data_IF_808517981962
#
_entry.id   IF_808517981962
#
_cell.length_a   1.000
_cell.length_b   1.000
_cell.length_c   1.000
_cell.angle_alpha   90.00
_cell.angle_beta   90.00
_cell.angle_gamma   90.00
#
_symmetry.space_group_name_H-M   'P 1'
#
loop_
_entity.id
_entity.type
_entity.pdbx_description
1 polymer ?
#
# COMPACT_ATOMS: atom_id res chain seq x y z
N UNK A 1 -25.22 -0.05 -7.52
CA UNK A 1 -25.62 -1.44 -8.11
C UNK A 1 -24.33 -2.17 -8.29
N UNK A 2 -23.37 -2.43 -7.56
CA UNK A 2 -22.87 -4.22 -7.85
C UNK A 2 -23.94 -5.21 -6.67
N UNK A 3 -24.07 -4.79 -5.82
CA UNK A 3 -25.09 -5.70 -5.48
C UNK A 3 -26.41 -5.77 -6.54
N UNK A 4 -26.40 -5.17 -7.22
CA UNK A 4 -27.33 -5.32 -8.75
C UNK A 4 -26.45 -6.00 -9.49
N UNK A 5 -24.84 -5.86 -10.03
CA UNK A 5 -24.07 -6.23 -11.23
C UNK A 5 -23.57 -7.87 -10.29
N UNK A 6 -23.58 -7.92 -9.46
CA UNK A 6 -23.16 -9.64 -9.18
C UNK A 6 -24.51 -10.15 -8.59
N UNK A 7 -26.09 -9.27 -8.70
CA UNK A 7 -27.15 -10.05 -8.41
C UNK A 7 -27.31 -10.25 -9.64
N UNK A 8 -27.19 -9.91 -10.91
CA UNK A 8 -27.05 -9.64 -12.37
C UNK A 8 -26.35 -10.85 -12.58
N UNK A 9 -25.10 -11.19 -12.28
CA UNK A 9 -24.52 -12.33 -12.61
C UNK A 9 -24.92 -13.71 -11.27
N UNK A 10 -25.90 -13.04 -10.30
CA UNK A 10 -26.18 -13.96 -9.75
C UNK A 10 -24.76 -14.44 -8.11
N UNK A 11 -24.29 -13.43 -7.71
CA UNK A 11 -23.21 -13.41 -7.00
C UNK A 11 -23.59 -12.28 -5.67
N UNK A 12 -22.90 -12.65 -4.62
CA UNK A 12 -23.40 -11.43 -3.57
C UNK A 12 -21.45 -11.20 -2.90
N UNK A 13 -20.76 -10.40 -2.16
CA UNK A 13 -19.91 -10.43 -1.95
C UNK A 13 -19.46 -8.91 -1.20
N UNK A 14 -18.77 -8.98 0.01
CA UNK A 14 -18.27 -8.33 0.67
C UNK A 14 -16.83 -7.47 0.50
N UNK A 15 -16.89 -6.27 0.29
CA UNK A 15 -15.52 -5.22 0.40
C UNK A 15 -15.14 -5.37 1.57
N UNK A 16 -14.15 -4.63 1.94
CA UNK A 16 -13.62 -4.31 3.16
C UNK A 16 -11.95 -3.43 2.50
N UNK A 17 -11.24 -2.08 3.58
CA UNK A 17 -10.70 -1.40 3.19
C UNK A 17 -9.53 -1.42 4.43
N UNK A 18 -8.68 -1.86 4.91
CA UNK A 18 -7.78 -1.45 6.54
C UNK A 18 -8.73 -2.33 7.27
N UNK A 19 -9.06 -2.95 7.29
CA UNK A 19 -10.14 -3.50 8.16
C UNK A 19 -9.04 -4.65 8.76
N UNK A 20 -9.07 -4.80 9.95
CA UNK A 20 -8.26 -6.02 10.70
C UNK A 20 -8.78 -7.71 10.81
N UNK A 21 -7.94 -8.53 9.95
CA UNK A 21 -8.76 -9.63 10.30
C UNK A 21 -7.92 -10.74 10.97
N UNK A 22 -8.65 -11.59 11.52
CA UNK A 22 -8.54 -12.48 12.47
C UNK A 22 -8.84 -14.24 12.12
N UNK A 23 -7.74 -14.78 11.70
CA UNK A 23 -7.70 -16.45 11.38
C UNK A 23 -7.08 -16.99 13.14
N UNK A 24 -7.80 -18.28 12.99
CA UNK A 24 -7.11 -19.04 13.98
C UNK A 24 -6.19 -19.54 14.44
N UNK A 25 -5.47 -19.21 15.55
CA UNK A 25 -4.15 -19.07 15.64
C UNK A 25 -2.89 -18.60 14.58
N UNK A 26 -3.40 -17.51 14.34
CA UNK A 26 -2.72 -16.78 13.81
C UNK A 26 -2.72 -15.18 14.19
N UNK A 27 -1.41 -14.17 14.09
CA UNK A 27 -1.65 -12.91 14.46
C UNK A 27 -2.55 -12.15 13.18
N UNK A 28 -3.29 -11.00 14.02
CA UNK A 28 -4.21 -10.10 13.26
C UNK A 28 -3.40 -9.15 12.39
N UNK A 29 -4.08 -9.35 11.31
CA UNK A 29 -3.37 -8.21 9.78
C UNK A 29 -4.54 -7.84 8.97
N UNK A 30 -4.14 -6.44 8.45
CA UNK A 30 -4.98 -5.54 8.27
C UNK A 30 -4.47 -5.31 7.00
N UNK A 31 -5.38 -6.08 5.66
CA UNK A 31 -4.90 -5.86 4.16
C UNK A 31 -5.19 -4.56 3.60
N UNK A 32 -4.49 -4.14 2.81
CA UNK A 32 -5.58 -2.68 2.04
C UNK A 32 -7.00 -2.79 1.48
N UNK A 33 -7.15 -3.75 1.00
CA UNK A 33 -8.28 -4.42 0.54
C UNK A 33 -8.64 -5.65 0.77
N UNK A 34 -9.76 -6.25 0.89
CA UNK A 34 -9.98 -7.77 0.69
C UNK A 34 -11.34 -7.59 0.24
N UNK A 35 -12.01 -8.85 -0.39
CA UNK A 35 -13.16 -9.67 -0.69
C UNK A 35 -13.76 -11.09 -0.28
N UNK A 36 -14.85 -10.70 0.02
CA UNK A 36 -14.83 -12.29 0.36
C UNK A 36 -16.67 -12.22 -0.02
N UNK A 37 -16.53 -13.17 -1.40
CA UNK A 37 -17.82 -13.85 -1.91
C UNK A 37 -18.65 -14.34 -0.97
N UNK A 38 -20.24 -14.34 -1.68
CA UNK A 38 -21.17 -15.30 -0.82
C UNK A 38 -21.67 -14.65 0.53
N UNK A 39 -21.20 -13.40 0.75
CA UNK A 39 -21.25 -13.03 2.27
C UNK A 39 -22.03 -11.03 1.44
N UNK A 40 -23.32 -10.90 2.22
CA UNK A 40 -23.56 -9.40 1.71
C UNK A 40 -22.72 -8.49 2.65
N UNK A 41 -22.57 -6.83 2.13
CA UNK A 41 -22.31 -5.80 2.95
C UNK A 41 -23.61 -5.70 3.50
N UNK A 42 -23.37 -5.43 5.18
CA UNK A 42 -24.69 -5.19 5.65
C UNK A 42 -24.96 -3.48 5.66
N UNK A 43 -26.67 -3.69 5.60
CA UNK A 43 -26.99 -2.26 5.36
C UNK A 43 -26.56 -1.25 6.45
N UNK A 44 -27.15 -1.74 7.80
CA UNK A 44 -26.83 -0.80 8.89
C UNK A 44 -25.81 -1.53 9.47
N UNK A 45 -24.82 -1.27 10.36
CA UNK A 45 -23.95 -1.57 11.70
C UNK A 45 -22.32 -1.93 10.57
N UNK A 46 -21.16 -1.39 10.39
CA UNK A 46 -20.44 -1.91 9.87
C UNK A 46 -19.51 -2.86 10.79
N UNK A 47 -18.78 -3.87 10.27
CA UNK A 47 -18.32 -5.09 10.81
C UNK A 47 -17.04 -3.92 11.29
N UNK A 48 -16.51 -4.23 12.50
CA UNK A 48 -15.09 -3.90 13.24
C UNK A 48 -14.10 -4.47 12.85
N UNK A 49 -14.54 -5.80 12.19
CA UNK A 49 -13.27 -6.55 12.28
C UNK A 49 -13.59 -8.06 11.46
N UNK A 50 -12.94 -8.77 10.85
CA UNK A 50 -13.17 -9.77 10.03
C UNK A 50 -12.46 -11.19 10.96
N UNK A 51 -13.07 -11.66 11.44
CA UNK A 51 -12.99 -12.77 12.37
C UNK A 51 -13.55 -13.76 12.22
N UNK A 52 -12.66 -14.90 11.16
CA UNK A 52 -12.71 -16.22 10.61
C UNK A 52 -13.54 -17.21 11.13
N UNK A 53 -13.30 -16.94 12.57
CA UNK A 53 -14.37 -18.01 13.66
C UNK A 53 -15.73 -17.67 13.13
N UNK A 54 -15.87 -16.42 13.70
CA UNK A 54 -17.43 -15.47 13.84
C UNK A 54 -18.01 -15.90 12.89
N UNK A 55 -17.22 -15.59 11.32
CA UNK A 55 -18.00 -15.33 10.21
C UNK A 55 -18.03 -16.71 9.49
N UNK A 56 -17.28 -17.70 10.15
CA UNK A 56 -16.64 -19.64 9.64
C UNK A 56 -16.60 -19.86 8.12
N UNK A 57 -15.98 -18.15 7.58
CA UNK A 57 -15.44 -18.21 6.04
C UNK A 57 -13.72 -16.84 6.05
N UNK A 58 -13.22 -17.53 5.66
CA UNK A 58 -11.94 -16.71 5.56
C UNK A 58 -11.99 -15.59 4.12
N UNK A 59 -10.70 -15.33 3.40
CA UNK A 59 -10.78 -14.29 3.00
C UNK A 59 -10.81 -14.84 1.32
N UNK A 60 -11.50 -14.36 0.21
CA UNK A 60 -11.54 -14.93 -0.93
C UNK A 60 -10.86 -14.19 -2.24
N UNK A 61 -9.92 -12.85 -1.94
CA UNK A 61 -9.26 -12.20 -2.29
C UNK A 61 -8.61 -11.18 -1.46
N UNK A 62 -7.39 -10.64 -1.47
CA UNK A 62 -6.92 -10.01 -1.06
C UNK A 62 -6.00 -9.00 -2.26
N UNK A 63 -6.38 -7.74 -1.74
CA UNK A 63 -5.00 -6.53 -3.20
C UNK A 63 -4.35 -5.68 -1.90
N UNK A 64 -2.72 -5.47 -2.20
CA UNK A 64 -2.17 -4.92 -1.59
C UNK A 64 -1.81 -3.26 -2.44
N UNK A 65 -1.33 -2.30 -1.82
CA UNK A 65 -0.72 -1.56 -2.51
C UNK A 65 0.70 -1.05 -1.85
N UNK A 66 1.80 -1.12 -2.68
CA UNK A 66 2.79 -1.26 -2.10
C UNK A 66 3.18 -0.10 -2.62
N UNK A 67 3.75 0.65 -2.27
CA UNK A 67 4.69 1.85 -2.38
C UNK A 67 6.00 2.23 -1.56
N UNK A 68 6.21 2.79 -0.33
CA UNK A 68 7.53 2.77 0.28
C UNK A 68 7.41 1.95 1.48
N UNK A 69 6.61 0.58 1.25
CA UNK A 69 6.36 -0.49 2.27
C UNK A 69 7.61 -1.24 2.41
N UNK A 70 7.54 -2.55 3.37
CA UNK A 70 8.32 -3.77 3.16
C UNK A 70 7.90 -4.80 2.05
N UNK A 71 8.70 -4.59 1.21
CA UNK A 71 8.54 -5.10 -0.27
C UNK A 71 8.81 -6.55 0.25
N UNK A 72 9.67 -7.01 1.12
CA UNK A 72 10.12 -8.13 1.73
C UNK A 72 8.74 -8.94 2.37
N UNK A 73 7.40 -7.78 3.36
CA UNK A 73 6.43 -8.19 3.66
C UNK A 73 5.51 -9.20 2.87
N UNK A 74 5.44 -7.88 1.88
CA UNK A 74 4.03 -7.86 0.85
C UNK A 74 4.47 -8.90 -0.41
N UNK A 75 5.80 -9.41 -1.45
CA UNK A 75 6.12 -10.01 -2.00
C UNK A 75 6.81 -11.60 -1.90
N UNK A 76 6.93 -11.81 -0.33
CA UNK A 76 7.70 -13.03 0.36
C UNK A 76 6.68 -13.34 1.29
N UNK A 77 6.48 -12.68 2.79
CA UNK A 77 5.83 -12.89 3.44
C UNK A 77 4.34 -13.37 3.61
N UNK A 78 3.68 -12.45 3.09
CA UNK A 78 2.64 -12.42 2.94
C UNK A 78 1.93 -13.32 1.57
N UNK A 79 2.69 -13.78 0.81
CA UNK A 79 2.78 -14.63 -0.54
C UNK A 79 2.60 -16.35 -0.10
N UNK A 80 3.57 -16.33 1.09
CA UNK A 80 3.94 -17.72 1.88
C UNK A 80 2.54 -17.81 3.29
N UNK A 81 2.13 -16.65 3.65
CA UNK A 81 1.04 -16.58 4.69
C UNK A 81 -0.36 -16.67 3.78
N UNK A 82 -0.53 -15.70 3.21
CA UNK A 82 -2.30 -15.80 2.63
C UNK A 82 -2.51 -16.94 1.76
N UNK A 83 -1.41 -17.65 1.26
CA UNK A 83 -1.59 -19.02 0.48
C UNK A 83 -1.15 -20.19 1.63
N UNK A 84 -0.94 -20.12 3.19
CA UNK A 84 -1.43 -21.29 4.22
C UNK A 84 -2.75 -21.07 4.27
N UNK A 85 -3.10 -19.88 4.89
CA UNK A 85 -4.27 -19.51 5.25
C UNK A 85 -5.51 -19.58 3.99
N UNK A 86 -5.25 -20.44 2.81
CA UNK A 86 -5.69 -20.85 1.77
C UNK A 86 -7.12 -19.89 1.38
N UNK A 87 -6.26 -18.26 1.35
CA UNK A 87 -6.99 -17.08 0.41
C UNK A 87 -6.78 -17.76 -1.20
N UNK A 88 -7.85 -17.61 -2.05
CA UNK A 88 -7.88 -17.98 -3.46
C UNK A 88 -6.54 -16.99 -3.90
N UNK A 89 -6.81 -15.99 -4.21
CA UNK A 89 -6.50 -14.76 -4.70
C UNK A 89 -5.65 -13.50 -3.99
N UNK A 90 -4.64 -13.12 -4.60
CA UNK A 90 -3.63 -12.47 -3.94
C UNK A 90 -2.72 -11.21 -4.95
N UNK A 91 -3.00 -10.30 -5.32
CA UNK A 91 -2.58 -9.23 -5.62
C UNK A 91 -1.97 -7.94 -5.30
N UNK A 92 -0.85 -7.66 -5.82
CA UNK A 92 -0.21 -6.42 -5.45
C UNK A 92 -0.06 -5.89 -6.27
N UNK A 93 -0.32 -3.92 -6.22
CA UNK A 93 0.11 -2.83 -6.84
C UNK A 93 1.27 -2.36 -6.16
N UNK A 94 2.55 -3.05 -7.13
CA UNK A 94 3.44 -2.03 -6.46
C UNK A 94 3.25 -0.68 -7.72
N UNK A 95 3.30 0.65 -6.77
CA UNK A 95 3.20 1.82 -6.57
C UNK A 95 4.09 2.55 -7.88
N UNK A 96 5.68 1.95 -6.58
CA UNK A 96 6.83 2.47 -6.96
C UNK A 96 7.37 2.24 -8.48
N UNK A 97 6.90 0.82 -8.97
CA UNK A 97 7.57 0.41 -10.22
C UNK A 97 6.01 -0.06 -11.16
N UNK A 98 5.06 0.97 -11.00
CA UNK A 98 4.17 0.52 -12.17
C UNK A 98 4.01 -1.27 -12.45
N UNK A 99 3.88 -1.97 -11.29
CA UNK A 99 3.79 -3.21 -12.10
C UNK A 99 3.05 -4.33 -10.77
N UNK A 100 1.81 -4.93 -11.59
CA UNK A 100 0.92 -5.91 -10.87
C UNK A 100 1.75 -7.34 -10.54
N UNK A 101 1.63 -7.68 -9.31
CA UNK A 101 2.02 -8.57 -8.52
C UNK A 101 0.74 -9.97 -8.53
N UNK A 102 0.38 -11.03 -9.19
CA UNK A 102 -0.72 -11.45 -9.07
C UNK A 102 -0.57 -13.02 -8.55
N UNK A 103 -1.10 -13.80 -7.48
CA UNK A 103 -0.72 -15.18 -6.98
C UNK A 103 -2.21 -15.73 -6.65
N UNK A 104 -2.46 -16.74 -7.10
CA UNK A 104 -3.58 -17.91 -7.03
C UNK A 104 -3.31 -19.15 -6.90
N UNK A 105 -4.58 -19.75 -6.14
CA UNK A 105 -4.10 -21.01 -5.50
C UNK A 105 -5.07 -22.15 -6.62
N UNK A 106 -4.37 -23.14 -7.00
CA UNK A 106 -5.27 -23.69 -7.92
C UNK A 106 -5.67 -24.40 -7.90
N UNK A 107 -5.80 -25.36 -6.35
CA UNK A 107 -6.63 -25.75 -6.29
C UNK A 107 -7.93 -25.49 -4.32
N UNK A 108 -8.64 -25.78 -4.02
CA UNK A 108 -8.95 -25.43 -2.61
C UNK A 108 -8.27 -25.67 -1.31
N UNK A 109 -7.54 -26.82 -1.48
CA UNK A 109 -6.84 -27.33 -0.45
C UNK A 109 -5.10 -27.11 -1.04
N UNK A 110 -4.90 -26.60 -2.04
CA UNK A 110 -3.33 -25.84 -2.22
C UNK A 110 -3.08 -24.73 -0.93
N UNK A 111 -1.76 -24.92 -0.53
CA UNK A 111 -1.35 -23.74 0.58
C UNK A 111 -0.03 -23.04 0.06
N UNK A 112 0.25 -22.70 -1.30
CA UNK A 112 0.81 -22.49 -1.87
C UNK A 112 0.26 -21.58 -3.45
N UNK A 113 0.54 -20.71 -3.59
CA UNK A 113 0.40 -20.02 -4.66
C UNK A 113 1.12 -20.00 -5.98
N UNK A 114 0.60 -19.72 -6.88
CA UNK A 114 1.24 -19.73 -8.37
C UNK A 114 0.97 -18.33 -8.84
N UNK A 115 2.11 -17.89 -9.43
CA UNK A 115 2.32 -16.24 -10.23
C UNK A 115 1.13 -16.40 -11.55
N UNK A 116 0.62 -15.45 -11.64
CA UNK A 116 -0.44 -15.08 -12.44
C UNK A 116 0.52 -14.34 -13.52
N UNK A 117 0.16 -14.73 -14.85
CA UNK A 117 0.56 -14.02 -15.92
C UNK A 117 -0.30 -13.16 -16.47
N UNK A 118 -0.18 -11.91 -16.96
CA UNK A 118 -1.29 -11.10 -17.73
C UNK A 118 -1.26 -11.24 -19.11
N UNK A 119 -2.13 -11.22 -19.07
CA UNK A 119 -2.99 -11.99 -20.90
C UNK A 119 -3.26 -10.34 -21.67
N UNK A 120 -2.18 -9.99 -22.41
CA UNK A 120 -2.38 -8.94 -23.19
C UNK A 120 -2.00 -7.09 -21.96
N UNK A 121 -1.52 -7.75 -21.13
CA UNK A 121 -1.17 -6.56 -19.93
C UNK A 121 -2.63 -6.64 -18.67
N UNK A 122 -3.27 -7.14 -19.06
CA UNK A 122 -4.49 -7.08 -18.26
C UNK A 122 -4.29 -8.75 -16.82
N UNK A 123 -4.63 -8.80 -15.43
CA UNK A 123 -4.49 -9.79 -14.78
C UNK A 123 -5.59 -10.24 -14.27
N UNK A 124 -6.17 -10.77 -15.17
CA UNK A 124 -7.21 -11.02 -14.50
C UNK A 124 -7.94 -11.83 -13.17
N UNK A 125 -8.32 -11.35 -12.28
CA UNK A 125 -8.95 -11.93 -10.99
C UNK A 125 -10.26 -12.68 -11.38
N UNK A 126 -10.15 -14.02 -11.25
CA UNK A 126 -11.12 -15.26 -11.26
C UNK A 126 -11.85 -14.90 -9.78
N UNK A 127 -11.89 -14.87 -8.98
CA UNK A 127 -12.61 -14.36 -7.88
C UNK A 127 -13.50 -13.35 -8.09
N UNK A 128 -13.00 -12.60 -8.67
CA UNK A 128 -13.70 -11.41 -8.71
C UNK A 128 -14.65 -11.28 -9.95
N UNK A 129 -13.54 -11.63 -11.42
CA UNK A 129 -14.55 -11.75 -12.14
C UNK A 129 -13.83 -10.29 -12.73
N UNK A 130 -12.78 -9.68 -13.00
CA UNK A 130 -12.29 -8.32 -13.03
C UNK A 130 -10.93 -8.45 -13.35
N UNK A 131 -10.67 -8.14 -14.22
CA UNK A 131 -9.36 -7.65 -15.16
C UNK A 131 -8.75 -6.23 -14.43
N UNK A 132 -7.44 -6.33 -14.05
CA UNK A 132 -6.86 -5.36 -13.14
C UNK A 132 -5.98 -4.80 -14.16
N UNK A 133 -5.89 -3.59 -14.28
CA UNK A 133 -4.72 -2.86 -15.45
C UNK A 133 -3.83 -1.78 -14.60
N UNK A 134 -2.61 -1.44 -14.96
CA UNK A 134 -2.00 0.09 -14.89
C UNK A 134 -2.59 0.15 -16.07
N UNK A 135 -3.00 1.94 -16.02
CA UNK A 135 -3.07 3.08 -16.88
C UNK A 135 -2.74 3.78 -16.46
N UNK A 136 -2.21 4.97 -17.32
CA UNK A 136 -1.95 6.94 -17.05
C UNK A 136 -1.77 6.54 -14.79
N UNK A 137 -0.79 5.53 -14.42
CA UNK A 137 -0.26 5.54 -13.57
C UNK A 137 -0.85 5.56 -12.50
N UNK A 138 -2.14 4.63 -12.64
CA UNK A 138 -3.10 4.44 -11.66
C UNK A 138 -3.44 2.83 -12.17
N UNK A 139 -4.32 2.20 -11.23
CA UNK A 139 -4.55 0.69 -10.94
C UNK A 139 -5.95 1.16 -11.39
N UNK A 140 -6.69 0.55 -12.80
CA UNK A 140 -8.00 0.62 -13.09
C UNK A 140 -8.53 -1.29 -12.95
N UNK A 141 -9.98 -0.79 -12.91
CA UNK A 141 -10.33 -2.62 -13.02
C UNK A 141 -11.21 -2.61 -14.53
N UNK A 142 -11.87 -3.61 -14.68
CA UNK A 142 -12.26 -3.78 -16.20
C UNK A 142 -13.50 -4.84 -15.88
N UNK A 143 -14.45 -5.06 -16.67
CA UNK A 143 -15.34 -6.07 -16.82
C UNK A 143 -15.41 -6.10 -18.48
N UNK A 144 -14.66 -7.33 -18.95
CA UNK A 144 -14.76 -7.34 -20.16
C UNK A 144 -14.07 -6.61 -20.74
N UNK A 145 -14.50 -5.98 -22.19
CA UNK A 145 -14.11 -4.50 -22.69
C UNK A 145 -14.48 -3.34 -22.01
N UNK A 146 -15.48 -3.12 -20.86
CA UNK A 146 -15.76 -2.27 -20.67
C UNK A 146 -14.97 -1.75 -19.06
N UNK A 147 -14.36 -0.58 -19.17
CA UNK A 147 -13.65 0.35 -17.60
C UNK A 147 -14.82 0.17 -16.89
N UNK A 148 -14.14 -0.16 -15.43
CA UNK A 148 -15.25 0.29 -14.71
C UNK A 148 -15.02 1.37 -13.70
N UNK A 149 -15.64 2.55 -14.90
CA UNK A 149 -15.74 3.82 -14.02
C UNK A 149 -17.00 4.19 -13.46
N UNK A 150 -16.77 4.27 -11.88
CA UNK A 150 -17.71 4.30 -11.10
C UNK A 150 -19.94 4.80 -11.78
N UNK A 151 -20.31 4.10 -11.01
CA UNK A 151 -21.82 4.03 -10.25
C UNK A 151 -22.31 3.36 -9.57
N UNK A 152 -21.33 2.15 -9.64
CA UNK A 152 -21.78 1.12 -8.95
C UNK A 152 -21.07 0.89 -7.08
N UNK A 153 -22.19 1.37 -6.32
CA UNK A 153 -21.50 1.13 -5.07
C UNK A 153 -20.19 0.69 -4.84
N UNK A 154 -20.04 -0.87 -5.17
CA UNK A 154 -19.14 -1.74 -4.88
C UNK A 154 -17.66 -1.56 -5.93
N UNK A 155 -17.78 -0.90 -7.15
CA UNK A 155 -16.70 -0.90 -8.38
C UNK A 155 -16.08 0.41 -8.18
N UNK A 156 -17.37 1.71 -7.78
CA UNK A 156 -16.72 3.16 -6.88
C UNK A 156 -15.94 3.07 -5.36
N UNK A 157 -16.59 2.12 -5.01
CA UNK A 157 -15.82 1.54 -3.98
C UNK A 157 -14.63 0.83 -3.82
N UNK A 158 -14.38 0.28 -4.86
CA UNK A 158 -13.12 -0.54 -5.14
C UNK A 158 -12.06 0.46 -5.60
N UNK A 159 -13.07 0.95 -6.54
CA UNK A 159 -11.86 2.11 -7.34
C UNK A 159 -11.11 3.03 -6.82
N UNK A 160 -13.15 3.92 -6.09
CA UNK A 160 -12.24 4.39 -4.92
C UNK A 160 -11.47 4.31 -3.59
N UNK A 161 -11.34 3.08 -3.44
CA UNK A 161 -10.18 2.46 -2.20
C UNK A 161 -8.80 2.31 -2.44
N UNK A 162 -9.27 1.87 -4.13
CA UNK A 162 -7.67 2.40 -4.81
C UNK A 162 -6.93 3.56 -5.08
N UNK A 163 -7.94 4.54 -5.34
CA UNK A 163 -7.58 5.78 -5.82
C UNK A 163 -7.10 6.56 -4.62
N UNK A 164 -7.99 6.62 -2.99
CA UNK A 164 -7.63 6.82 -1.81
C UNK A 164 -6.49 6.74 -1.49
N UNK A 165 -5.84 5.04 -1.76
CA UNK A 165 -4.83 4.38 -1.31
C UNK A 165 -3.57 4.94 -2.08
N UNK A 166 -3.91 5.53 -3.13
CA UNK A 166 -2.84 6.00 -4.21
C UNK A 166 -2.85 7.55 -3.60
N UNK A 167 -3.84 7.98 -3.17
CA UNK A 167 -3.57 9.15 -2.68
C UNK A 167 -3.37 9.43 -1.16
N UNK A 168 -3.38 8.58 -0.13
CA UNK A 168 -2.79 8.57 1.13
C UNK A 168 -1.51 8.12 1.13
N UNK A 169 -0.58 7.51 0.28
CA UNK A 169 0.50 7.23 -0.16
C UNK A 169 1.21 8.43 -0.83
N UNK A 170 0.46 9.81 -1.92
CA UNK A 170 1.12 10.55 -2.32
C UNK A 170 1.09 11.49 -1.17
N UNK A 171 0.68 11.98 -0.37
CA UNK A 171 0.25 12.34 1.12
C UNK A 171 1.21 12.19 1.94
N UNK A 172 1.72 10.77 2.33
CA UNK A 172 2.37 9.84 3.17
C UNK A 172 4.20 10.91 2.52
N UNK A 173 4.02 10.77 0.78
CA UNK A 173 5.77 11.19 0.20
C UNK A 173 5.85 12.27 0.83
N UNK A 174 4.52 13.54 0.42
CA UNK A 174 4.83 14.82 0.45
C UNK A 174 5.37 15.15 2.19
N UNK A 175 4.58 14.49 2.92
CA UNK A 175 4.35 14.90 4.26
C UNK A 175 6.38 14.26 5.08
N UNK A 176 6.58 13.28 4.65
CA UNK A 176 8.28 13.04 4.69
C UNK A 176 9.02 13.48 4.01
N UNK A 177 8.91 14.31 2.90
CA UNK A 177 10.04 15.37 2.45
C UNK A 177 9.78 16.67 2.66
N UNK A 178 8.84 17.13 3.09
CA UNK A 178 8.21 18.14 3.65
C UNK A 178 9.25 18.41 5.17
N UNK A 179 8.89 17.26 5.57
CA UNK A 179 9.95 16.92 7.12
C UNK A 179 11.29 17.04 6.75
N UNK A 180 11.92 15.92 5.88
CA UNK A 180 13.17 15.97 5.32
C UNK A 180 13.73 17.82 4.96
N UNK A 181 12.86 18.11 4.32
CA UNK A 181 13.27 19.66 3.22
C UNK A 181 13.49 20.77 4.85
N UNK A 182 12.21 20.67 6.10
CA UNK A 182 12.34 21.26 6.86
C UNK A 182 13.12 21.05 7.98
N UNK A 183 14.48 19.68 7.89
CA UNK A 183 15.54 19.81 8.73
C UNK A 183 16.57 20.30 8.02
N UNK A 184 16.96 20.30 6.66
CA UNK A 184 17.56 20.60 6.09
C UNK A 184 17.67 22.10 6.37
N UNK A 185 16.26 22.72 6.14
CA UNK A 185 16.65 24.49 6.27
C UNK A 185 16.99 24.57 7.77
N UNK A 186 16.24 23.90 8.85
CA UNK A 186 17.11 24.02 9.93
C UNK A 186 18.44 23.59 10.19
N UNK A 187 18.99 22.73 10.36
CA UNK A 187 20.48 23.21 10.05
C UNK A 187 21.13 23.70 9.34
N UNK A 188 20.92 24.50 8.07
CA UNK A 188 21.38 25.53 7.63
C UNK A 188 21.04 27.06 8.65
N UNK A 189 19.99 27.23 9.22
CA UNK A 189 19.51 28.25 10.04
C UNK A 189 20.16 28.64 11.12
N UNK A 190 20.70 27.19 11.39
CA UNK A 190 21.31 27.23 12.82
C UNK A 190 22.43 27.54 12.77
N UNK A 191 23.52 27.29 11.61
CA UNK A 191 24.71 27.44 11.39
C UNK A 191 25.11 29.27 11.10
N UNK A 192 23.75 29.68 10.42
CA UNK A 192 23.53 30.91 9.92
C UNK A 192 23.65 31.94 11.07
N UNK A 193 22.51 31.26 12.09
CA UNK A 193 22.22 32.41 13.22
C UNK A 193 23.54 32.07 14.34
N UNK A 194 24.10 31.44 14.29
CA UNK A 194 25.74 31.05 14.95
C UNK A 194 26.87 31.89 14.25
N UNK A 195 26.75 32.90 12.95
CA UNK A 195 27.32 33.22 12.41
C UNK A 195 28.55 32.52 11.82
N UNK A 196 28.40 30.91 11.89
CA UNK A 196 28.92 30.00 11.00
C UNK A 196 28.90 29.89 9.38
N UNK A 197 29.70 30.53 8.53
CA UNK A 197 29.92 30.67 6.90
C UNK A 197 29.77 28.76 7.00
N UNK A 198 28.42 28.44 5.95
CA UNK A 198 28.42 27.73 5.15
C UNK A 198 28.74 27.61 3.88
N UNK A 199 29.74 27.40 3.54
CA UNK A 199 30.08 27.24 1.69
C UNK A 199 29.03 26.88 0.66
N UNK A 200 29.41 26.71 -0.29
CA UNK A 200 28.16 26.28 -1.09
C UNK A 200 28.33 24.61 -1.34
N UNK A 201 29.78 24.31 -0.83
CA UNK A 201 29.37 22.88 -1.23
C UNK A 201 28.70 21.89 0.16
N UNK A 202 28.59 22.27 1.31
CA UNK A 202 28.28 22.58 2.51
C UNK A 202 27.13 22.90 3.04
N UNK A 203 26.29 23.82 1.58
CA UNK A 203 24.85 23.91 1.73
C UNK A 203 24.32 23.14 0.78
N UNK A 204 24.77 22.70 -0.15
CA UNK A 204 24.94 21.45 -1.38
C UNK A 204 24.40 20.37 -0.38
N UNK A 205 25.52 19.72 -0.13
CA UNK A 205 25.54 18.33 0.95
C UNK A 205 24.16 18.24 1.91
N UNK A 206 23.95 19.85 2.59
CA UNK A 206 22.76 19.07 3.03
C UNK A 206 21.54 19.29 3.15
N UNK A 207 21.43 20.13 1.32
CA UNK A 207 20.20 19.92 0.78
C UNK A 207 19.62 18.45 0.17
N UNK A 208 20.94 18.35 -0.12
CA UNK A 208 20.80 16.78 -0.78
C UNK A 208 20.51 14.93 0.05
N UNK A 209 20.54 15.38 1.10
CA UNK A 209 20.62 14.51 2.50
C UNK A 209 19.10 13.96 2.80
N UNK A 210 19.34 12.57 2.41
CA UNK A 210 17.87 12.13 2.39
C UNK A 210 17.69 11.42 3.77
N UNK A 211 18.63 11.46 4.66
CA UNK A 211 18.72 10.76 5.72
C UNK A 211 18.51 11.26 7.03
N UNK A 212 17.17 11.35 7.46
CA UNK A 212 16.74 11.94 9.21
C UNK A 212 17.87 11.84 10.32
N UNK A 213 18.13 10.55 10.22
CA UNK A 213 19.25 10.30 11.55
C UNK A 213 20.77 11.42 11.36
N UNK A 214 20.88 11.48 10.20
CA UNK A 214 22.20 12.49 9.64
C UNK A 214 21.49 13.23 9.77
N UNK A 215 20.52 14.15 9.38
CA UNK A 215 20.10 15.66 9.80
C UNK A 215 20.37 16.01 11.07
N UNK A 216 19.93 14.79 11.72
CA UNK A 216 19.21 15.34 13.41
C UNK A 216 20.68 15.58 13.80
N UNK A 217 21.41 14.82 13.72
CA UNK A 217 22.90 14.89 14.15
C UNK A 217 23.42 15.94 13.68
N UNK A 218 23.66 16.54 12.46
CA UNK A 218 24.09 17.63 12.45
C UNK A 218 23.15 18.71 12.83
N UNK A 219 21.93 18.64 12.88
CA UNK A 219 21.18 19.72 13.67
C UNK A 219 22.22 20.14 15.06
N UNK A 220 21.71 18.78 15.98
CA UNK A 220 22.34 18.71 16.96
C UNK A 220 23.29 19.31 17.20
N UNK A 221 25.13 18.89 16.59
CA UNK A 221 26.26 19.65 16.58
C UNK A 221 26.02 20.82 16.25
N UNK A 222 25.49 21.02 15.20
CA UNK A 222 25.42 22.77 14.37
C UNK A 222 25.25 23.93 15.92
N UNK A 223 24.41 23.06 17.04
CA UNK A 223 24.41 24.20 18.06
C UNK A 223 25.62 24.32 19.05
N UNK A 224 26.77 23.56 19.09
CA UNK A 224 27.83 23.78 19.29
C UNK A 224 28.99 23.57 19.02
N UNK A 225 29.50 23.55 17.78
CA UNK A 225 30.43 23.32 16.84
C UNK A 225 31.00 24.94 17.11
N UNK A 226 32.21 24.87 16.23
CA UNK A 226 32.97 26.00 15.64
C UNK A 226 33.12 26.61 13.83
N UNK A 227 32.58 25.21 13.58
CA UNK A 227 32.48 25.29 11.83
C UNK A 227 31.20 24.28 11.14
N UNK A 228 31.41 24.66 9.94
CA UNK A 228 30.05 24.08 9.43
C UNK A 228 31.31 22.48 9.07
N UNK A 229 32.03 22.30 8.58
CA UNK A 229 32.90 21.50 8.45
C UNK A 229 32.74 20.04 9.97
N UNK A 230 32.81 20.78 10.71
CA UNK A 230 32.39 19.68 11.98
C UNK A 230 30.97 19.25 12.20
N UNK A 231 30.34 20.45 11.89
CA UNK A 231 28.55 20.15 11.75
C UNK A 231 28.62 19.14 11.25
N UNK A 232 29.07 19.01 9.86
CA UNK A 232 28.78 17.99 8.95
C UNK A 232 29.74 16.77 8.56
N UNK A 233 30.33 16.62 9.76
CA UNK A 233 31.38 15.02 9.90
C UNK A 233 30.54 14.02 9.66
N UNK A 234 31.00 13.03 9.41
CA UNK A 234 30.35 11.83 9.41
C UNK A 234 30.81 10.98 10.14
N UNK A 235 32.32 11.47 11.09
CA UNK A 235 32.34 10.27 12.01
C UNK A 235 31.89 11.09 13.55
N UNK A 236 31.94 10.07 14.63
CA UNK A 236 31.26 10.35 16.02
C UNK A 236 32.68 11.77 16.59
#
# INVERSE_FOLDING_TARGET
MLGLHFKTLGRVVYLAEEMAVMYPGEEAFSPDVFAVLDVPQPDDDPRLAWVVVDEHKGLDFVLEVLHRGNRNKDLVMNVERYARLGIPEYFIYDRARQQIHGYRLIAPDARRYQCTVPQLGRYGSVVLGLDLVIQGGSLRLYYGIGELIGSDDLIGRLTGMVEDLEAKAEAAEAKIEQALAGMRVAVLAVLGARGIECPDEARARVMSCDDPATLQRWLMRATSVSSAAEALSVEP
#
